data_IF_785939483538
#
_entry.id   IF_785939483538
#
_cell.length_a   1.000
_cell.length_b   1.000
_cell.length_c   1.000
_cell.angle_alpha   90.00
_cell.angle_beta   90.00
_cell.angle_gamma   90.00
#
_symmetry.space_group_name_H-M   'P 1'
#
loop_
_entity.id
_entity.type
_entity.pdbx_description
1 polymer ?
#
# COMPACT_ATOMS: atom_id res chain seq x y z
N UNK A 1 -43.87 18.19 -20.87
CA UNK A 1 -43.31 17.18 -22.01
C UNK A 1 -42.98 16.29 -21.29
N UNK A 2 -43.84 14.62 -21.81
CA UNK A 2 -43.66 13.30 -21.04
C UNK A 2 -44.96 13.04 -22.13
N UNK A 3 -44.72 11.68 -22.45
CA UNK A 3 -44.27 10.32 -21.94
C UNK A 3 -43.23 9.76 -23.11
N UNK A 4 -43.62 8.35 -23.27
CA UNK A 4 -43.10 7.14 -22.62
C UNK A 4 -43.04 5.98 -24.00
N UNK A 5 -41.65 5.34 -23.92
CA UNK A 5 -41.28 4.52 -24.98
C UNK A 5 -41.71 3.31 -24.17
N UNK A 6 -42.65 2.30 -24.53
CA UNK A 6 -43.47 1.15 -23.81
C UNK A 6 -42.91 0.19 -24.42
N UNK A 7 -42.22 -0.80 -23.55
CA UNK A 7 -42.91 -2.49 -23.90
C UNK A 7 -43.00 -2.70 -25.28
N UNK A 8 -42.16 -4.08 -25.77
CA UNK A 8 -42.50 -5.86 -25.49
C UNK A 8 -41.99 -6.20 -24.72
N UNK A 9 -43.17 -7.26 -24.60
CA UNK A 9 -43.46 -8.38 -23.56
C UNK A 9 -42.95 -9.37 -24.96
N UNK A 10 -42.64 -10.86 -24.38
CA UNK A 10 -43.46 -12.38 -23.91
C UNK A 10 -42.82 -13.23 -22.85
N UNK A 11 -43.23 -13.38 -21.90
CA UNK A 11 -42.21 -14.44 -21.06
C UNK A 11 -42.99 -16.02 -21.91
N UNK A 12 -41.87 -16.94 -21.68
CA UNK A 12 -41.75 -18.30 -21.72
C UNK A 12 -41.90 -18.61 -20.39
N UNK A 13 -43.40 -19.55 -20.09
CA UNK A 13 -43.95 -20.02 -19.02
C UNK A 13 -43.35 -21.49 -19.06
N UNK A 14 -42.72 -22.09 -18.56
CA UNK A 14 -42.09 -23.55 -18.67
C UNK A 14 -42.63 -23.84 -17.38
N UNK A 15 -42.99 -24.98 -17.04
CA UNK A 15 -43.91 -25.36 -15.64
C UNK A 15 -43.29 -26.37 -15.22
N UNK A 16 -42.67 -26.56 -13.81
CA UNK A 16 -43.08 -27.81 -12.83
C UNK A 16 -41.90 -28.92 -12.43
N UNK A 17 -41.71 -29.52 -11.61
CA UNK A 17 -41.18 -28.96 -10.24
C UNK A 17 -39.95 -29.62 -9.81
N UNK A 18 -39.17 -29.54 -9.10
CA UNK A 18 -38.23 -29.73 -7.84
C UNK A 18 -37.91 -29.60 -6.91
N UNK A 19 -38.47 -29.77 -5.87
CA UNK A 19 -38.10 -29.25 -4.57
C UNK A 19 -36.72 -29.70 -4.45
N UNK A 20 -36.05 -29.02 -3.81
CA UNK A 20 -34.92 -28.94 -2.96
C UNK A 20 -34.26 -27.88 -2.45
N UNK A 21 -34.62 -28.33 -1.03
CA UNK A 21 -34.10 -27.35 0.24
C UNK A 21 -32.94 -26.52 0.18
N UNK A 22 -32.37 -25.38 0.15
CA UNK A 22 -31.49 -24.85 0.90
C UNK A 22 -29.98 -24.94 0.27
N UNK A 23 -30.35 -23.70 -0.43
CA UNK A 23 -28.42 -23.57 -0.46
C UNK A 23 -28.65 -21.61 -0.35
N UNK A 24 -28.58 -21.13 0.79
CA UNK A 24 -28.37 -19.67 1.15
C UNK A 24 -27.40 -18.82 0.58
N UNK A 25 -27.51 -18.25 0.10
CA UNK A 25 -26.71 -17.04 -0.85
C UNK A 25 -25.45 -16.71 0.43
N UNK A 26 -24.12 -17.22 -0.55
CA UNK A 26 -22.44 -17.06 0.38
C UNK A 26 -22.05 -16.06 -0.62
N UNK A 27 -22.33 -14.98 -1.24
CA UNK A 27 -22.26 -14.54 -1.92
C UNK A 27 -20.96 -13.52 -0.61
N UNK A 28 -20.24 -13.74 -0.13
CA UNK A 28 -18.90 -13.20 0.55
C UNK A 28 -18.09 -12.16 -0.54
N UNK A 29 -18.85 -10.79 -0.45
CA UNK A 29 -18.46 -10.04 -0.66
C UNK A 29 -16.60 -9.88 -0.48
N UNK A 30 -15.52 -10.27 -0.89
CA UNK A 30 -14.63 -10.14 -0.78
C UNK A 30 -13.94 -8.70 -0.42
N UNK A 31 -14.96 -7.29 -0.02
CA UNK A 31 -14.21 -5.68 -0.36
C UNK A 31 -13.09 -6.38 0.79
N UNK A 32 -11.81 -6.66 0.13
CA UNK A 32 -10.53 -6.28 1.00
C UNK A 32 -10.53 -5.30 0.77
N UNK A 33 -11.46 -4.63 2.59
CA UNK A 33 -10.78 -3.41 3.05
C UNK A 33 -9.07 -2.91 3.08
N UNK A 34 -9.03 -1.96 2.07
CA UNK A 34 -7.72 -1.43 1.57
C UNK A 34 -7.21 -0.87 2.77
N UNK A 35 -6.17 -0.74 3.34
CA UNK A 35 -6.44 0.80 4.73
C UNK A 35 -6.32 1.95 4.04
N UNK A 36 -6.87 2.52 4.71
CA UNK A 36 -7.45 4.08 4.29
C UNK A 36 -6.04 4.83 4.57
N UNK A 37 -6.46 6.15 5.27
CA UNK A 37 -5.61 7.09 5.16
C UNK A 37 -5.33 7.26 6.95
N UNK A 38 -4.24 7.78 7.29
CA UNK A 38 -3.22 8.59 8.55
C UNK A 38 -4.98 9.75 8.78
N UNK A 39 -5.40 9.67 10.43
CA UNK A 39 -6.47 10.38 10.89
C UNK A 39 -5.77 11.95 10.32
N UNK A 40 -7.55 12.48 9.46
CA UNK A 40 -7.24 13.53 9.35
C UNK A 40 -6.32 14.33 8.21
N UNK A 41 -5.85 13.34 7.08
CA UNK A 41 -5.15 13.20 5.99
C UNK A 41 -6.09 12.61 4.44
N UNK A 42 -6.35 13.46 3.95
CA UNK A 42 -6.88 12.87 2.24
C UNK A 42 -5.67 11.83 2.10
N UNK A 43 -6.83 10.55 1.73
CA UNK A 43 -6.24 10.08 0.66
C UNK A 43 -5.60 10.05 -0.65
N UNK A 44 -6.10 10.40 -1.50
CA UNK A 44 -6.13 10.65 -2.51
C UNK A 44 -5.35 12.00 -2.65
N UNK A 45 -4.88 13.15 -1.65
CA UNK A 45 -3.74 14.28 -2.41
C UNK A 45 -2.41 13.16 -1.47
N UNK A 46 -2.31 12.28 -0.23
CA UNK A 46 -1.69 11.17 0.27
C UNK A 46 -0.97 10.62 -1.20
N UNK A 47 -1.73 9.82 -2.15
CA UNK A 47 -1.68 8.83 -2.84
C UNK A 47 -0.70 9.50 -4.04
N UNK A 48 -1.25 10.91 -4.54
CA UNK A 48 -0.52 11.41 -5.13
C UNK A 48 0.67 12.61 -4.98
N UNK A 49 1.11 12.59 -3.70
CA UNK A 49 2.49 13.44 -3.18
C UNK A 49 3.21 12.75 -3.05
N UNK A 50 2.55 10.95 -2.95
CA UNK A 50 3.61 9.44 -2.86
C UNK A 50 3.92 9.21 -4.37
N UNK A 51 3.10 9.53 -5.21
CA UNK A 51 3.31 8.90 -6.58
C UNK A 51 4.16 10.14 -7.03
N UNK A 52 4.18 11.54 -7.02
CA UNK A 52 5.23 12.03 -7.17
C UNK A 52 6.39 11.70 -6.91
N UNK A 53 6.49 11.85 -5.95
CA UNK A 53 8.02 11.69 -4.97
C UNK A 53 8.79 10.43 -5.14
N UNK A 54 7.87 9.33 -5.39
CA UNK A 54 8.74 7.65 -5.66
C UNK A 54 7.65 6.97 -6.35
N UNK A 55 6.65 7.53 -7.50
CA UNK A 55 6.10 6.38 -8.12
C UNK A 55 6.52 5.57 -9.21
N UNK A 56 6.54 3.95 -8.70
CA UNK A 56 7.06 3.53 -10.01
C UNK A 56 6.54 2.05 -9.77
N UNK A 57 5.54 0.84 -10.17
CA UNK A 57 4.93 0.16 -10.50
C UNK A 57 5.66 -0.94 -9.35
N UNK A 58 7.06 -0.78 -9.11
CA UNK A 58 7.68 -1.86 -8.12
C UNK A 58 7.96 -1.04 -6.51
N UNK A 59 7.01 0.17 -6.53
CA UNK A 59 7.42 0.75 -5.24
C UNK A 59 6.17 0.58 -4.36
N UNK A 60 6.34 0.29 -3.08
CA UNK A 60 5.54 0.57 -1.90
C UNK A 60 5.69 0.79 -1.10
N UNK A 61 5.06 1.69 -0.44
CA UNK A 61 4.89 2.76 0.81
C UNK A 61 4.03 2.39 1.96
N UNK A 62 3.95 1.54 3.52
CA UNK A 62 3.12 1.39 4.17
C UNK A 62 3.62 2.78 5.09
N UNK A 63 2.42 2.86 5.91
CA UNK A 63 2.24 3.72 6.96
C UNK A 63 1.47 3.11 8.29
N UNK A 64 2.32 3.24 9.10
CA UNK A 64 0.97 2.43 10.21
C UNK A 64 1.38 3.41 12.11
N UNK A 65 0.79 2.94 12.77
CA UNK A 65 1.00 3.93 14.12
C UNK A 65 2.47 3.21 14.87
N UNK A 66 2.73 3.57 15.56
CA UNK A 66 4.00 3.37 16.67
C UNK A 66 3.30 2.71 17.44
N UNK A 67 4.31 1.84 18.00
CA UNK A 67 3.84 0.60 18.76
C UNK A 67 2.97 -0.59 19.03
N UNK A 68 1.71 -0.10 17.83
CA UNK A 68 0.98 -1.31 17.44
C UNK A 68 1.05 -1.97 16.33
N UNK A 69 1.49 -0.80 15.30
CA UNK A 69 1.89 -1.85 14.14
C UNK A 69 1.02 -1.93 13.24
N UNK A 70 -0.29 -1.33 13.91
CA UNK A 70 -1.54 -0.96 12.52
C UNK A 70 -1.16 -0.22 11.56
N UNK A 71 -1.32 -0.98 10.47
CA UNK A 71 -0.95 -0.42 9.13
C UNK A 71 -2.54 0.60 8.40
N UNK A 72 -2.08 2.32 8.37
CA UNK A 72 -2.99 3.05 8.35
C UNK A 72 -3.52 3.53 6.69
N UNK A 73 -2.15 2.99 6.17
CA UNK A 73 -2.07 3.65 4.75
C UNK A 73 -1.10 2.61 4.01
N UNK A 74 -1.62 2.03 2.63
CA UNK A 74 -0.61 1.69 1.53
C UNK A 74 -0.89 2.27 0.29
N UNK A 75 0.62 2.45 -0.08
CA UNK A 75 0.22 2.85 -1.77
C UNK A 75 0.94 1.26 -2.52
N UNK A 76 0.29 1.54 -3.69
CA UNK A 76 -0.01 0.51 -4.23
C UNK A 76 -0.19 -1.17 -3.94
N UNK A 77 -0.46 -1.76 -4.71
CA UNK A 77 -1.11 -3.02 -4.55
C UNK A 77 -0.34 -4.40 -2.99
N UNK A 78 -1.35 -4.67 -2.41
CA UNK A 78 -0.63 -5.84 -1.75
C UNK A 78 0.00 -6.66 -1.93
N UNK A 79 -0.11 -7.22 -3.47
CA UNK A 79 0.72 -7.85 -4.06
C UNK A 79 1.89 -7.49 -4.14
N UNK A 80 2.55 -6.12 -4.54
CA UNK A 80 3.34 -5.54 -4.71
C UNK A 80 4.43 -5.30 -3.05
N UNK A 81 3.79 -5.22 -1.96
CA UNK A 81 4.08 -4.71 -0.98
C UNK A 81 4.18 -5.87 -0.06
N UNK A 82 3.99 -7.38 -0.62
CA UNK A 82 3.99 -8.09 0.19
C UNK A 82 5.45 -9.20 -0.36
N UNK A 83 6.13 -8.59 -1.42
CA UNK A 83 7.25 -8.97 -2.40
C UNK A 83 8.35 -8.98 -0.91
N UNK A 84 9.41 -10.15 -1.25
CA UNK A 84 10.89 -10.05 -0.69
C UNK A 84 12.03 -9.98 -1.25
N UNK A 85 12.65 -8.48 -0.92
CA UNK A 85 14.10 -8.53 -1.11
C UNK A 85 14.94 -9.02 -0.08
N UNK A 86 16.19 -8.66 -0.95
CA UNK A 86 17.47 -8.75 0.13
C UNK A 86 17.40 -7.73 1.60
N UNK A 87 17.89 -7.80 2.45
CA UNK A 87 17.66 -7.08 3.67
C UNK A 87 18.79 -6.04 3.61
N UNK A 88 19.57 -5.92 2.61
CA UNK A 88 20.74 -5.30 2.74
C UNK A 88 21.67 -4.62 3.61
N UNK A 89 20.95 -5.39 5.35
CA UNK A 89 22.14 -4.79 6.23
C UNK A 89 22.40 -6.70 7.31
N UNK A 90 21.86 -7.28 6.24
CA UNK A 90 22.14 -8.62 6.78
C UNK A 90 21.94 -9.53 5.56
N UNK A 91 22.43 -10.98 6.05
CA UNK A 91 22.32 -11.93 5.41
C UNK A 91 20.46 -12.32 4.75
N UNK A 92 20.32 -12.66 3.40
CA UNK A 92 18.56 -13.44 3.66
C UNK A 92 17.87 -11.91 3.14
N UNK A 93 16.68 -12.33 3.16
CA UNK A 93 15.49 -11.11 2.62
C UNK A 93 14.39 -10.95 3.85
N UNK A 94 14.28 -9.83 3.47
CA UNK A 94 13.10 -9.16 4.19
C UNK A 94 12.02 -8.46 3.28
N UNK A 95 10.59 -8.68 4.27
CA UNK A 95 9.62 -7.96 3.75
C UNK A 95 9.06 -6.48 4.36
N UNK A 96 8.22 -5.97 3.58
CA UNK A 96 8.34 -4.27 4.05
C UNK A 96 7.54 -4.90 4.86
N UNK A 97 6.36 -5.14 5.45
CA UNK A 97 5.75 -5.78 7.03
C UNK A 97 6.69 -5.37 8.03
N UNK A 98 7.73 -6.57 7.75
CA UNK A 98 8.58 -6.77 9.20
C UNK A 98 9.52 -5.59 9.02
N UNK A 99 10.26 -4.58 8.13
CA UNK A 99 10.68 -3.49 8.22
C UNK A 99 9.74 -2.56 9.30
N UNK A 100 8.73 -1.83 9.04
CA UNK A 100 7.41 -1.31 9.69
C UNK A 100 7.49 -1.55 10.68
N UNK A 101 7.07 -3.34 11.16
CA UNK A 101 7.20 -3.52 12.45
C UNK A 101 8.27 -3.51 13.57
N UNK A 102 9.37 -3.33 12.89
CA UNK A 102 10.59 -3.31 13.58
C UNK A 102 10.74 -1.71 13.95
N UNK A 103 10.75 -0.78 12.82
CA UNK A 103 10.16 0.62 13.18
C UNK A 103 9.72 1.27 13.77
N UNK A 104 8.21 0.48 13.97
CA UNK A 104 6.75 0.75 14.48
C UNK A 104 7.66 0.58 16.62
N UNK A 105 8.45 -0.47 16.20
CA UNK A 105 8.81 -0.71 17.61
C UNK A 105 10.13 0.15 18.10
N UNK A 106 11.04 0.79 17.68
CA UNK A 106 12.06 1.24 17.69
C UNK A 106 12.47 2.94 17.38
N UNK A 107 11.47 3.05 16.48
CA UNK A 107 10.98 4.32 15.81
C UNK A 107 13.01 4.82 15.17
N UNK A 108 13.43 3.54 15.34
CA UNK A 108 14.86 3.90 14.01
C UNK A 108 14.92 4.01 12.65
N UNK A 109 15.74 5.20 12.32
CA UNK A 109 15.80 5.66 10.68
C UNK A 109 16.47 4.45 10.28
N UNK A 110 16.09 4.00 9.52
CA UNK A 110 17.21 3.35 8.43
C UNK A 110 16.55 3.27 6.92
N UNK A 111 18.03 3.31 6.31
CA UNK A 111 17.82 3.61 4.30
C UNK A 111 19.02 2.97 3.81
N UNK A 112 18.36 2.12 3.38
CA UNK A 112 19.34 0.88 3.23
C UNK A 112 19.32 0.71 1.31
N UNK A 113 20.15 -0.19 0.66
CA UNK A 113 20.55 -0.22 -0.72
C UNK A 113 21.09 -1.61 -0.74
N UNK A 114 21.18 -2.19 -1.92
CA UNK A 114 21.71 -2.99 -2.15
C UNK A 114 21.33 -3.45 -3.51
N UNK A 115 22.13 -4.78 -4.33
CA UNK A 115 22.19 -5.59 -5.36
C UNK A 115 20.49 -6.73 -5.63
N UNK A 116 20.10 -6.41 -6.06
CA UNK A 116 19.00 -8.11 -6.24
C UNK A 116 19.24 -8.67 -7.25
N UNK A 117 20.12 -8.56 -8.26
CA UNK A 117 20.76 -9.33 -9.27
C UNK A 117 22.78 -9.45 -9.01
N UNK A 118 22.99 -10.51 -9.62
CA UNK A 118 24.64 -10.55 -9.40
C UNK A 118 25.53 -9.77 -10.09
N UNK A 119 24.67 -9.35 -11.25
CA UNK A 119 25.43 -8.48 -12.12
C UNK A 119 24.99 -7.19 -11.89
N UNK A 120 24.17 -6.63 -11.22
CA UNK A 120 24.30 -5.01 -10.36
C UNK A 120 23.61 -4.52 -11.74
N UNK A 121 22.73 -5.17 -12.51
CA UNK A 121 21.69 -4.33 -13.25
C UNK A 121 20.63 -4.15 -12.40
N UNK A 122 20.09 -4.59 -11.47
CA UNK A 122 19.01 -3.96 -10.06
C UNK A 122 19.35 -3.81 -8.99
N UNK A 123 18.84 -3.28 -8.35
CA UNK A 123 18.77 -2.47 -7.08
C UNK A 123 17.56 -2.60 -6.12
N UNK A 124 17.58 -2.81 -5.02
CA UNK A 124 16.35 -2.04 -3.88
C UNK A 124 16.86 -1.12 -2.92
N UNK A 125 16.07 -0.59 -2.88
CA UNK A 125 16.01 0.73 -1.95
C UNK A 125 14.99 0.53 -0.58
N UNK A 126 15.71 1.00 0.54
CA UNK A 126 14.74 0.75 1.77
C UNK A 126 14.82 1.71 2.41
N UNK A 127 13.27 2.51 3.00
CA UNK A 127 13.45 3.38 3.64
C UNK A 127 12.43 3.41 4.97
N UNK A 128 12.56 3.44 6.17
CA UNK A 128 11.67 3.19 7.19
C UNK A 128 12.19 4.28 7.94
N UNK A 129 11.17 5.31 8.85
CA UNK A 129 11.30 5.62 10.26
C UNK A 129 10.11 6.39 10.90
N UNK A 130 10.12 7.16 12.01
CA UNK A 130 9.14 8.25 12.37
C UNK A 130 8.92 8.86 11.18
N UNK A 131 7.87 9.52 11.18
CA UNK A 131 6.88 10.58 10.49
C UNK A 131 6.77 11.74 11.38
N UNK A 132 7.60 13.17 10.86
CA UNK A 132 7.97 13.70 12.10
C UNK A 132 6.63 14.48 12.42
N UNK A 133 6.77 15.09 13.89
CA UNK A 133 5.87 15.79 14.40
C UNK A 133 4.86 14.46 15.10
N UNK A 134 4.80 13.24 14.42
CA UNK A 134 3.49 12.31 14.83
C UNK A 134 4.13 11.17 15.78
N UNK A 135 2.90 10.23 15.59
CA UNK A 135 3.15 9.03 16.20
C UNK A 135 2.77 8.06 15.39
N UNK A 136 3.33 8.37 13.90
CA UNK A 136 3.41 7.25 12.97
C UNK A 136 4.60 7.05 12.36
N UNK A 137 4.63 5.76 11.94
CA UNK A 137 6.05 5.52 11.32
C UNK A 137 5.70 5.24 9.77
N UNK A 138 6.80 5.33 9.07
CA UNK A 138 6.79 4.37 7.89
C UNK A 138 7.83 3.29 7.07
N UNK A 139 7.63 2.85 6.39
CA UNK A 139 8.28 1.81 5.69
C UNK A 139 8.05 1.95 4.18
N UNK A 140 8.98 2.10 3.20
CA UNK A 140 9.01 2.05 1.81
C UNK A 140 10.21 1.10 1.37
N UNK A 141 9.99 0.96 0.13
CA UNK A 141 10.49 -0.23 -0.94
C UNK A 141 9.97 0.34 -2.46
N UNK A 142 11.77 0.21 -3.09
CA UNK A 142 11.59 0.43 -4.86
C UNK A 142 12.59 -0.63 -4.91
N UNK A 143 12.21 -1.12 -6.01
CA UNK A 143 12.66 -2.30 -6.99
C UNK A 143 13.01 -2.30 -8.29
N UNK A 144 14.34 -2.35 -8.98
CA UNK A 144 14.30 -1.95 -10.10
C UNK A 144 16.19 -1.51 -10.74
N UNK A 145 16.06 -1.32 -12.48
CA UNK A 145 16.98 -0.46 -12.64
C UNK A 145 17.14 0.48 -12.15
N UNK A 146 16.29 1.46 -12.32
CA UNK A 146 16.06 2.56 -11.35
C UNK A 146 16.31 2.57 -10.11
N UNK A 147 15.82 2.10 -9.39
CA UNK A 147 15.64 1.88 -7.95
C UNK A 147 16.35 3.05 -7.01
N UNK A 148 15.44 4.34 -6.25
CA UNK A 148 16.47 5.23 -5.92
C UNK A 148 17.17 4.42 -4.73
N UNK A 149 18.15 5.05 -4.14
CA UNK A 149 18.65 4.39 -2.78
C UNK A 149 18.17 4.92 -1.66
N UNK A 150 18.05 4.20 -0.57
CA UNK A 150 17.06 4.38 0.19
C UNK A 150 17.21 5.94 0.96
N UNK A 151 18.35 6.37 1.20
CA UNK A 151 18.49 7.61 1.76
C UNK A 151 17.35 8.57 0.53
N UNK A 152 17.95 8.34 -0.40
CA UNK A 152 17.22 9.50 -1.32
C UNK A 152 15.01 9.05 -1.19
N UNK A 153 15.16 7.92 -1.36
CA UNK A 153 13.66 7.35 -0.94
C UNK A 153 12.93 7.65 0.44
N UNK A 154 14.06 7.91 1.10
CA UNK A 154 13.52 8.67 2.44
C UNK A 154 13.32 9.98 2.50
N UNK A 155 13.90 10.76 1.96
CA UNK A 155 14.60 12.42 1.50
C UNK A 155 13.17 12.86 0.78
N UNK A 156 12.47 12.29 -0.21
CA UNK A 156 11.40 12.77 -1.19
C UNK A 156 10.10 12.37 -0.56
N UNK A 157 9.98 11.16 0.53
CA UNK A 157 8.96 10.83 1.42
C UNK A 157 8.44 11.54 2.22
N UNK A 158 9.67 12.08 2.90
CA UNK A 158 9.19 13.72 4.09
C UNK A 158 9.05 14.65 3.01
N UNK A 159 9.43 14.81 1.79
CA UNK A 159 8.95 15.66 1.39
C UNK A 159 7.20 15.81 1.32
N UNK A 160 6.78 14.33 0.38
CA UNK A 160 5.95 14.25 0.42
C UNK A 160 4.85 14.40 1.39
N UNK A 161 5.26 13.46 2.69
CA UNK A 161 4.46 13.73 4.20
C UNK A 161 4.21 14.61 4.46
N UNK A 162 5.03 15.82 4.43
CA UNK A 162 4.43 17.16 4.62
C UNK A 162 3.86 17.66 3.67
N UNK A 163 3.76 17.86 2.26
CA UNK A 163 2.85 18.31 1.19
C UNK A 163 1.46 17.64 1.79
N UNK A 164 1.07 16.43 2.15
CA UNK A 164 0.20 15.76 2.15
C UNK A 164 -0.48 16.01 3.63
N UNK A 165 0.28 16.63 4.45
CA UNK A 165 -0.18 17.05 6.03
C UNK A 165 -0.42 15.63 6.74
N UNK A 166 0.61 14.51 6.12
CA UNK A 166 0.71 13.25 7.54
C UNK A 166 1.85 14.29 8.30
N UNK A 167 2.68 14.48 8.10
CA UNK A 167 4.31 15.23 8.86
C UNK A 167 3.41 16.51 9.74
N UNK A 168 3.94 16.73 10.57
CA UNK A 168 3.75 17.76 11.78
C UNK A 168 4.63 18.61 12.03
N UNK A 169 5.48 18.80 11.29
CA UNK A 169 7.10 19.57 11.44
C UNK A 169 6.68 20.60 10.42
N UNK A 170 7.24 21.66 10.88
CA UNK A 170 6.89 23.39 10.12
C UNK A 170 8.04 22.93 8.76
#
# INVERSE_FOLDING_TARGET
>A
MRPPWSCWTTPTRSRRPLELAGAALAALSLAACSPGAPPGVNRDDLDAAVSKAVGDPNTCVLIAEAGSGKVLYRYNSATTCAREFPACDAPGSRKLSSLLELTAKDRQPRALSCNTQADASRGVGWAAGPIAGTELVYAAMMEGERAFPGRMMADRLEGAFRKAGVSKAP
#
